data_IF_442959731446
#
_entry.id   IF_442959731446
#
_cell.length_a   1.000
_cell.length_b   1.000
_cell.length_c   1.000
_cell.angle_alpha   90.00
_cell.angle_beta   90.00
_cell.angle_gamma   90.00
#
_symmetry.space_group_name_H-M   'P 1'
#
loop_
_entity.id
_entity.type
_entity.pdbx_description
1 polymer ?
#
# COMPACT_ATOMS: atom_id res chain seq x y z
N UNK A 1 2.19 -14.57 -0.98
CA UNK A 1 3.67 -14.18 -1.98
C UNK A 1 4.92 -13.39 -1.24
N UNK A 2 5.82 -13.62 -0.61
CA UNK A 2 6.58 -12.21 0.21
C UNK A 2 8.18 -12.78 -1.09
N UNK A 3 7.92 -11.21 -1.42
CA UNK A 3 8.89 -10.41 -2.67
C UNK A 3 10.55 -10.22 -1.83
N UNK A 4 10.36 -10.03 -0.50
CA UNK A 4 11.88 -9.52 -0.11
C UNK A 4 11.54 -8.00 0.38
N UNK A 5 12.56 -7.51 0.45
CA UNK A 5 12.57 -5.49 1.03
C UNK A 5 12.90 -4.86 -0.28
N UNK A 6 12.93 -3.63 -0.75
CA UNK A 6 13.32 -2.88 -2.03
C UNK A 6 12.94 -3.40 -3.06
N UNK A 7 11.66 -3.31 -3.45
CA UNK A 7 11.22 -3.33 -5.08
C UNK A 7 10.81 -2.48 -5.65
N UNK A 8 11.61 -1.82 -6.51
CA UNK A 8 10.93 -0.64 -7.45
C UNK A 8 9.52 -1.10 -7.74
N UNK A 9 8.93 0.10 -6.94
CA UNK A 9 7.02 0.35 -7.76
C UNK A 9 6.96 -0.30 -9.17
N UNK A 10 7.31 0.31 -10.20
CA UNK A 10 7.31 0.01 -11.57
C UNK A 10 7.27 -1.77 -11.63
N UNK A 11 8.50 -2.23 -11.00
CA UNK A 11 8.44 -3.88 -11.14
C UNK A 11 7.60 -4.29 -10.49
N UNK A 12 7.10 -4.04 -9.28
CA UNK A 12 6.38 -4.45 -8.35
C UNK A 12 4.41 -4.42 -8.70
N UNK A 13 4.33 -3.22 -9.58
CA UNK A 13 3.06 -3.09 -10.53
C UNK A 13 2.68 -4.06 -11.61
N UNK A 14 4.53 -4.42 -12.49
CA UNK A 14 4.37 -5.53 -13.48
C UNK A 14 3.95 -6.76 -12.80
N UNK A 15 4.68 -6.88 -11.66
CA UNK A 15 4.37 -8.12 -10.85
C UNK A 15 2.85 -8.36 -10.81
N UNK A 16 2.42 -6.99 -10.11
CA UNK A 16 0.85 -7.74 -9.16
C UNK A 16 -0.08 -8.04 -10.53
N UNK A 17 0.20 -6.95 -11.69
CA UNK A 17 -0.87 -7.35 -12.90
C UNK A 17 -0.66 -8.54 -13.55
N UNK A 18 0.77 -8.82 -13.90
CA UNK A 18 0.95 -10.30 -14.24
C UNK A 18 0.21 -11.36 -13.59
N UNK A 19 0.26 -11.22 -11.69
CA UNK A 19 -0.29 -12.43 -11.89
C UNK A 19 -1.93 -12.10 -10.64
N UNK A 20 -2.23 -10.88 -11.16
CA UNK A 20 -3.66 -10.69 -10.87
C UNK A 20 -4.12 -10.37 -9.34
N UNK A 21 -3.06 -10.41 -8.68
CA UNK A 21 -2.80 -9.82 -7.53
C UNK A 21 -4.12 -9.09 -7.37
N UNK A 22 -4.90 -9.41 -5.89
CA UNK A 22 -5.32 -8.76 -5.55
C UNK A 22 -5.15 -7.21 -4.68
N UNK A 23 -4.16 -7.65 -4.01
CA UNK A 23 -3.33 -6.64 -3.09
C UNK A 23 -2.51 -6.36 -2.97
N UNK A 24 -1.30 -5.18 -2.56
CA UNK A 24 -0.08 -5.44 -2.03
C UNK A 24 0.00 -4.35 -0.60
N UNK A 25 1.15 -5.24 -0.19
CA UNK A 25 0.93 -4.85 1.11
C UNK A 25 2.60 -4.66 1.68
N UNK A 26 3.08 -2.82 2.23
CA UNK A 26 4.28 -2.52 2.09
C UNK A 26 4.38 -2.64 4.06
N UNK A 27 5.55 -2.57 4.21
CA UNK A 27 6.13 -2.21 5.23
C UNK A 27 7.15 -1.29 5.19
N UNK A 28 7.04 -0.32 6.02
CA UNK A 28 7.74 0.69 5.99
C UNK A 28 8.55 0.97 7.79
N UNK A 29 9.71 0.50 7.98
CA UNK A 29 10.34 0.81 9.41
C UNK A 29 11.06 1.92 9.49
N UNK A 30 11.12 3.21 8.12
CA UNK A 30 11.81 4.05 7.83
C UNK A 30 10.70 5.00 7.51
N UNK A 31 10.50 6.37 7.59
CA UNK A 31 9.47 7.47 7.13
C UNK A 31 10.44 7.72 5.85
N UNK A 32 11.64 8.24 5.81
CA UNK A 32 12.47 8.99 4.53
C UNK A 32 12.05 8.27 3.51
N UNK A 33 12.26 6.83 3.05
CA UNK A 33 11.76 6.31 1.75
C UNK A 33 10.27 6.96 1.49
N UNK A 34 9.29 6.92 2.20
CA UNK A 34 8.29 7.37 1.73
C UNK A 34 7.43 8.85 1.66
N UNK A 35 8.23 9.46 2.35
CA UNK A 35 8.81 10.93 2.03
C UNK A 35 8.85 11.60 0.83
N UNK A 36 10.06 10.40 0.32
CA UNK A 36 10.82 10.56 -1.04
C UNK A 36 9.97 10.51 -2.40
N UNK A 37 8.56 9.31 -1.97
CA UNK A 37 7.88 8.71 -3.09
C UNK A 37 6.70 10.38 -3.37
N UNK A 38 6.47 10.26 -4.74
CA UNK A 38 5.53 11.37 -4.96
C UNK A 38 3.85 11.28 -4.48
N UNK A 39 2.85 12.19 -4.29
CA UNK A 39 1.58 12.15 -4.35
C UNK A 39 1.29 11.21 -4.85
N UNK A 40 -0.03 10.22 -4.50
CA UNK A 40 -0.24 8.92 -5.25
C UNK A 40 0.32 7.66 -5.88
N UNK A 41 1.75 7.62 -5.55
CA UNK A 41 2.83 7.07 -5.87
C UNK A 41 2.61 5.02 -5.63
N UNK A 42 1.48 4.75 -5.19
CA UNK A 42 1.17 3.43 -4.13
C UNK A 42 -0.13 3.22 -5.13
N UNK A 43 -0.72 4.30 -5.50
CA UNK A 43 -2.48 4.13 -5.85
C UNK A 43 -2.71 3.23 -6.93
N UNK A 44 -1.87 2.84 -7.85
CA UNK A 44 -1.79 1.81 -8.85
C UNK A 44 -1.47 0.96 -8.77
N UNK A 45 -1.03 0.40 -7.83
CA UNK A 45 0.40 -0.98 -7.76
C UNK A 45 -0.61 -2.53 -7.73
N UNK A 46 -1.80 -2.31 -7.16
CA UNK A 46 -2.89 -3.01 -7.10
C UNK A 46 -4.33 -2.69 -6.21
N UNK A 47 -5.36 -3.61 -7.14
CA UNK A 47 -6.97 -2.75 -6.52
C UNK A 47 -6.90 -2.06 -5.16
N UNK A 48 -5.75 -2.88 -4.17
CA UNK A 48 -5.37 -2.26 -2.85
C UNK A 48 -4.53 -2.68 -2.41
N UNK A 49 -4.17 -1.76 -1.68
CA UNK A 49 -2.48 -1.32 -1.16
C UNK A 49 -2.92 -1.17 0.32
N UNK A 50 -2.12 -1.49 0.81
CA UNK A 50 -1.95 -1.26 2.47
C UNK A 50 -0.18 -1.39 2.76
N UNK A 51 -0.09 0.18 3.87
CA UNK A 51 0.81 0.39 3.64
C UNK A 51 0.95 0.46 5.51
N UNK A 52 1.76 0.11 6.43
CA UNK A 52 2.17 -0.40 8.14
C UNK A 52 3.32 -0.05 8.19
N UNK A 53 3.67 -0.11 9.84
CA UNK A 53 5.33 -0.30 9.94
C UNK A 53 5.33 1.14 10.67
N UNK A 54 6.14 0.98 11.53
CA UNK A 54 6.82 2.52 12.57
C UNK A 54 7.15 3.97 11.61
N UNK A 55 7.34 3.40 10.50
CA UNK A 55 7.85 4.75 9.86
C UNK A 55 6.86 5.19 8.84
N UNK A 56 5.18 4.36 8.79
CA UNK A 56 4.19 4.85 8.08
C UNK A 56 3.00 5.61 9.21
N UNK A 57 2.28 6.16 8.34
CA UNK A 57 1.03 6.68 9.57
C UNK A 57 0.30 6.77 8.01
N UNK A 58 -1.26 7.36 9.17
CA UNK A 58 -2.51 7.42 8.03
C UNK A 58 -2.57 8.75 7.28
N UNK A 59 -1.93 10.04 7.35
CA UNK A 59 -1.74 11.35 6.41
C UNK A 59 -0.62 10.72 5.14
N UNK A 60 0.38 9.83 5.79
CA UNK A 60 1.33 9.79 4.31
C UNK A 60 0.62 8.64 3.54
N UNK A 61 0.23 7.41 4.36
CA UNK A 61 -0.90 6.31 3.57
C UNK A 61 -1.93 7.29 2.55
N UNK A 62 -2.55 8.03 3.11
CA UNK A 62 -3.45 8.79 1.71
C UNK A 62 -2.62 9.77 1.30
N UNK A 63 -1.74 10.48 1.48
CA UNK A 63 -0.90 10.73 0.36
C UNK A 63 -0.44 10.56 -0.31
N UNK A 64 -0.06 9.11 -0.25
CA UNK A 64 1.02 7.70 -1.05
C UNK A 64 -0.14 7.09 -2.20
N UNK A 65 -1.70 7.28 -1.59
CA UNK A 65 -2.90 6.57 -2.06
C UNK A 65 -2.87 5.26 -1.49
N UNK A 66 -2.88 4.76 -0.77
CA UNK A 66 -2.51 3.34 -0.07
C UNK A 66 -3.88 3.43 1.54
N UNK A 67 -4.07 2.18 2.10
CA UNK A 67 -4.61 2.27 3.01
C UNK A 67 -4.05 1.93 4.29
N UNK A 68 -3.65 3.00 5.23
CA UNK A 68 -2.88 2.81 6.59
C UNK A 68 -3.45 1.58 7.32
N UNK A 69 -2.49 0.72 7.56
CA UNK A 69 -2.92 -0.29 9.22
C UNK A 69 -1.81 -0.40 9.71
N UNK A 70 -2.31 0.15 10.85
CA UNK A 70 -1.71 -0.14 12.26
C UNK A 70 -1.35 -1.20 13.12
N UNK A 71 -2.36 -2.39 12.86
CA UNK A 71 -1.84 -3.80 13.00
C UNK A 71 -1.97 -4.88 12.09
N UNK A 72 -1.30 -6.02 12.24
CA UNK A 72 -1.66 -6.95 11.24
C UNK A 72 -2.56 -7.84 11.59
N UNK A 73 -3.03 -7.99 12.65
CA UNK A 73 -4.03 -8.13 12.85
C UNK A 73 -5.84 -7.86 11.89
N UNK A 74 -6.00 -6.96 12.00
CA UNK A 74 -6.91 -6.27 11.30
C UNK A 74 -6.47 -6.56 10.24
N UNK A 75 -5.40 -6.76 9.45
CA UNK A 75 -4.64 -6.90 7.97
C UNK A 75 -5.67 -8.38 7.28
N UNK A 76 -5.96 -9.05 7.88
CA UNK A 76 -6.49 -10.16 7.72
C UNK A 76 -7.71 -9.85 7.33
N UNK A 77 -8.70 -9.08 8.24
CA UNK A 77 -10.26 -8.87 8.01
C UNK A 77 -10.23 -8.11 6.79
N UNK A 78 -9.10 -6.94 6.63
CA UNK A 78 -9.56 -5.84 5.79
C UNK A 78 -9.50 -6.41 4.39
N UNK A 79 -8.21 -7.33 3.97
CA UNK A 79 -8.54 -7.64 3.12
C UNK A 79 -9.53 -8.86 2.43
N UNK A 80 -10.16 -10.01 3.33
CA UNK A 80 -11.62 -10.32 3.26
C UNK A 80 -12.75 -9.14 3.05
N UNK A 81 -12.65 -8.07 3.64
CA UNK A 81 -13.94 -6.76 3.17
C UNK A 81 -13.80 -6.31 2.06
N UNK A 82 -15.06 -6.51 1.46
CA UNK A 82 -14.89 -5.23 -0.39
C UNK A 82 -14.11 -3.64 0.04
N UNK A 83 -13.16 -3.21 -0.77
CA UNK A 83 -13.07 -1.62 -0.91
C UNK A 83 -14.35 -1.38 0.17
N UNK A 84 -14.28 -0.46 0.92
CA UNK A 84 -15.64 0.60 1.07
C UNK A 84 -15.34 1.91 -0.57
N UNK A 85 -16.26 2.75 -0.82
CA UNK A 85 -16.17 3.40 -1.99
C UNK A 85 -15.13 4.51 -1.81
N UNK A 86 -14.57 5.22 -3.27
CA UNK A 86 -13.83 5.81 -3.19
C UNK A 86 -14.03 7.32 -2.87
N UNK A 87 -13.17 8.14 -1.78
CA UNK A 87 -13.87 9.54 -1.53
C UNK A 87 -13.34 10.27 -2.41
N UNK A 88 -13.90 10.51 -2.84
CA UNK A 88 -13.68 11.76 -4.25
C UNK A 88 -13.40 12.82 -3.32
N UNK A 89 -11.93 13.53 -3.97
CA UNK A 89 -11.89 14.80 -3.10
C UNK A 89 -12.71 15.99 -3.55
N UNK A 90 -13.24 16.80 -2.59
CA UNK A 90 -14.27 17.77 -2.84
C UNK A 90 -12.99 18.88 -2.69
#
# INVERSE_FOLDING_TARGET
LYLGPDTPLPDLRALARRLGAGAVVLSALLSEPLRALPDGALKDLAPRVFLGGQGAGPEEARRLGAEYMEDLKGLAEALWLPRGPEKEAI
#
